data_IF_615205098900
#
_entry.id   IF_615205098900
#
_cell.length_a   1.000
_cell.length_b   1.000
_cell.length_c   1.000
_cell.angle_alpha   90.00
_cell.angle_beta   90.00
_cell.angle_gamma   90.00
#
_symmetry.space_group_name_H-M   'P 1'
#
loop_
_entity.id
_entity.type
_entity.pdbx_description
1 polymer ?
#
# COMPACT_ATOMS: atom_id res chain seq x y z
N UNK A 1 -61.27 30.09 1.07
CA UNK A 1 -60.91 30.34 2.34
C UNK A 1 -59.63 29.01 2.86
N UNK A 2 -58.56 29.24 2.23
CA UNK A 2 -57.31 27.88 2.90
C UNK A 2 -56.64 28.77 4.02
N UNK A 3 -56.68 27.94 4.92
CA UNK A 3 -55.61 28.20 6.11
C UNK A 3 -54.10 27.31 5.92
N UNK A 4 -53.24 28.31 5.73
CA UNK A 4 -51.76 27.36 5.85
C UNK A 4 -51.20 27.27 7.11
N UNK A 5 -51.13 25.82 7.23
CA UNK A 5 -50.37 25.48 8.44
C UNK A 5 -49.06 25.64 8.22
N UNK A 6 -48.70 26.67 9.09
CA UNK A 6 -46.67 26.51 9.08
C UNK A 6 -46.14 25.45 9.86
N UNK A 7 -45.59 24.43 9.48
CA UNK A 7 -44.97 23.39 10.56
C UNK A 7 -43.88 24.18 10.56
N UNK A 8 -43.54 24.38 11.45
CA UNK A 8 -41.94 25.03 11.73
C UNK A 8 -41.26 23.78 12.11
N UNK A 9 -39.58 23.15 11.22
CA UNK A 9 -38.81 22.41 11.23
C UNK A 9 -37.91 22.70 12.74
N UNK A 10 -37.91 22.53 13.74
CA UNK A 10 -37.58 22.43 14.73
C UNK A 10 -35.57 21.69 14.66
N UNK A 11 -34.68 21.95 13.87
CA UNK A 11 -33.46 21.39 13.54
C UNK A 11 -32.96 21.20 14.69
N UNK A 12 -33.16 20.10 15.90
CA UNK A 12 -32.24 19.98 16.91
C UNK A 12 -30.88 19.19 16.15
N UNK A 13 -30.05 20.42 15.98
CA UNK A 13 -28.51 20.39 16.07
C UNK A 13 -27.93 19.69 17.13
N UNK A 14 -28.13 18.46 17.25
CA UNK A 14 -27.19 17.90 18.31
C UNK A 14 -25.66 17.50 18.24
N UNK A 15 -24.81 19.07 18.56
CA UNK A 15 -24.19 19.15 18.68
C UNK A 15 -23.44 18.01 19.90
N UNK A 16 -22.77 16.58 19.16
CA UNK A 16 -22.59 15.82 19.99
C UNK A 16 -21.02 16.62 20.10
N UNK A 17 -20.41 17.09 21.81
CA UNK A 17 -19.92 17.72 22.08
C UNK A 17 -18.62 16.54 22.22
N UNK A 18 -17.65 16.59 21.21
CA UNK A 18 -16.20 16.43 21.31
C UNK A 18 -15.85 17.62 22.37
N UNK A 19 -15.58 17.12 23.63
CA UNK A 19 -14.93 17.64 24.33
C UNK A 19 -13.71 17.94 23.81
N UNK A 20 -13.34 19.60 23.92
CA UNK A 20 -12.04 20.37 23.70
C UNK A 20 -10.94 19.89 24.54
N UNK A 21 -11.05 19.16 26.05
CA UNK A 21 -10.18 18.58 26.59
C UNK A 21 -9.09 17.36 25.84
N UNK A 22 -9.89 16.56 24.96
CA UNK A 22 -8.87 15.67 24.03
C UNK A 22 -8.11 16.06 23.41
N UNK A 23 -8.26 17.76 22.81
CA UNK A 23 -7.16 18.45 22.30
C UNK A 23 -5.99 18.35 22.82
N UNK A 24 -6.17 18.45 23.73
CA UNK A 24 -5.32 19.47 24.58
C UNK A 24 -3.90 18.43 25.27
N UNK A 25 -4.86 17.21 25.31
CA UNK A 25 -4.04 15.74 25.97
C UNK A 25 -2.76 15.23 24.60
N UNK A 26 -3.10 15.51 23.46
CA UNK A 26 -2.04 14.55 22.17
C UNK A 26 -1.23 15.79 21.86
N UNK A 27 -0.83 17.01 22.80
CA UNK A 27 0.55 17.80 22.02
C UNK A 27 1.48 17.29 22.53
N UNK A 28 2.57 17.28 21.36
CA UNK A 28 3.94 17.06 21.66
C UNK A 28 4.77 18.40 22.12
N UNK A 29 3.60 19.08 23.02
CA UNK A 29 4.05 20.29 23.93
C UNK A 29 4.73 19.89 25.40
N UNK A 30 4.96 18.91 25.84
CA UNK A 30 5.52 18.29 26.95
C UNK A 30 6.95 18.31 26.63
N UNK A 31 7.43 19.24 27.67
CA UNK A 31 9.01 19.45 27.72
C UNK A 31 9.54 17.66 27.82
N UNK A 32 8.95 16.84 27.93
CA UNK A 32 9.89 15.65 28.60
C UNK A 32 9.61 15.17 26.99
N UNK A 33 8.51 14.81 25.77
CA UNK A 33 8.44 15.14 24.41
C UNK A 33 9.22 15.59 23.94
N UNK A 34 9.63 16.92 23.85
CA UNK A 34 10.66 17.42 23.30
C UNK A 34 11.89 17.36 23.71
N UNK A 35 12.18 17.17 24.80
CA UNK A 35 13.55 16.68 24.89
C UNK A 35 13.75 14.90 24.28
N UNK A 36 13.14 14.31 24.67
CA UNK A 36 13.25 13.03 24.03
C UNK A 36 13.87 13.55 21.97
N UNK A 37 12.59 13.83 21.83
CA UNK A 37 12.99 13.81 20.49
C UNK A 37 14.19 14.86 19.77
N UNK A 38 14.25 15.68 20.68
CA UNK A 38 15.91 16.35 20.38
C UNK A 38 16.88 15.35 20.18
N UNK A 39 16.75 14.24 20.79
CA UNK A 39 17.46 13.45 21.15
C UNK A 39 17.84 12.25 20.08
N UNK A 40 16.59 11.91 19.74
CA UNK A 40 16.29 10.99 18.65
C UNK A 40 15.72 11.15 17.66
N UNK A 41 16.18 12.17 17.14
CA UNK A 41 16.04 12.08 15.31
C UNK A 41 17.38 11.94 14.83
N UNK A 42 17.20 12.36 13.43
CA UNK A 42 17.69 12.74 12.22
C UNK A 42 17.11 13.54 10.82
N UNK A 43 18.18 14.38 10.24
CA UNK A 43 17.48 14.96 8.83
C UNK A 43 17.76 14.05 8.05
N UNK A 44 17.23 13.56 7.23
CA UNK A 44 17.74 12.75 5.96
C UNK A 44 17.81 13.07 4.66
N UNK A 45 19.04 13.05 4.36
CA UNK A 45 19.40 13.71 3.26
C UNK A 45 18.83 12.61 2.28
N UNK A 46 17.62 12.85 1.14
CA UNK A 46 17.14 11.98 0.29
C UNK A 46 18.14 12.00 -1.06
N UNK A 47 18.59 12.56 -1.23
CA UNK A 47 19.46 13.28 -2.84
C UNK A 47 20.85 12.19 -2.58
N UNK A 48 20.97 12.02 -1.27
CA UNK A 48 22.39 11.23 -0.88
C UNK A 48 22.37 9.71 -0.72
N UNK A 49 23.46 8.87 -1.38
CA UNK A 49 23.49 7.51 -1.23
C UNK A 49 24.24 7.39 0.16
N UNK A 50 24.70 8.17 0.77
CA UNK A 50 24.96 7.74 2.23
C UNK A 50 23.82 7.56 3.12
N UNK A 51 24.12 6.49 4.21
CA UNK A 51 22.71 6.16 5.07
C UNK A 51 23.38 6.76 6.81
N UNK A 52 23.74 6.84 6.95
CA UNK A 52 24.25 7.12 8.25
C UNK A 52 23.02 8.25 9.27
N UNK A 53 22.31 8.75 7.72
CA UNK A 53 21.37 9.88 8.38
C UNK A 53 19.73 8.79 8.44
N UNK A 54 19.97 7.53 8.29
CA UNK A 54 18.52 6.57 8.46
C UNK A 54 19.17 5.33 9.28
N UNK A 55 20.37 5.68 9.79
CA UNK A 55 20.63 4.56 10.57
C UNK A 55 20.35 4.30 12.57
N UNK A 56 19.21 5.04 12.54
CA UNK A 56 18.68 5.10 13.48
C UNK A 56 17.38 4.25 13.82
N UNK A 57 17.04 3.46 12.49
CA UNK A 57 16.54 2.85 12.39
C UNK A 57 17.11 1.22 12.89
N UNK A 58 16.42 0.69 13.78
CA UNK A 58 16.43 -0.98 13.97
C UNK A 58 16.19 -1.59 12.77
N UNK A 59 16.82 -2.58 12.46
CA UNK A 59 16.81 -3.64 11.47
C UNK A 59 17.05 -4.93 12.31
N UNK A 60 17.37 -4.70 13.23
CA UNK A 60 18.13 -6.50 13.61
C UNK A 60 16.83 -7.13 13.90
N UNK A 61 16.89 -8.34 14.24
CA UNK A 61 15.33 -9.15 13.98
C UNK A 61 14.03 -8.78 13.48
N UNK A 62 14.40 -7.60 12.58
CA UNK A 62 12.85 -7.77 11.69
C UNK A 62 12.80 -8.05 10.46
N UNK A 63 11.50 -8.41 10.16
CA UNK A 63 11.57 -8.99 8.76
C UNK A 63 10.98 -8.03 7.58
N UNK A 64 9.47 -7.22 8.05
CA UNK A 64 8.50 -6.59 7.21
C UNK A 64 9.02 -4.91 7.63
N UNK A 65 9.67 -4.34 6.70
CA UNK A 65 9.74 -2.84 7.13
C UNK A 65 8.86 -2.19 5.71
N UNK A 66 7.83 -1.33 6.47
CA UNK A 66 6.36 -0.47 5.95
C UNK A 66 6.95 0.90 6.24
N UNK A 67 7.14 1.42 5.39
CA UNK A 67 6.59 2.76 4.99
C UNK A 67 5.33 3.25 4.97
N UNK A 68 4.50 3.95 5.45
CA UNK A 68 3.14 5.14 5.63
C UNK A 68 3.43 6.19 4.96
N UNK A 69 2.50 6.14 3.53
CA UNK A 69 2.56 7.86 2.76
C UNK A 69 0.92 8.27 3.55
N UNK A 70 0.47 9.47 2.93
CA UNK A 70 -0.68 9.94 1.81
C UNK A 70 -0.15 10.50 0.59
N UNK A 71 -1.01 9.78 -0.30
CA UNK A 71 -0.69 9.50 -2.06
C UNK A 71 -0.52 11.35 -2.17
N UNK A 72 0.15 11.74 -3.37
CA UNK A 72 0.46 12.59 -4.25
C UNK A 72 1.05 13.57 -3.80
N UNK A 73 2.06 13.62 -2.79
CA UNK A 73 3.02 14.16 -2.12
C UNK A 73 4.58 14.25 -3.30
N UNK A 74 5.18 15.03 -3.48
CA UNK A 74 7.07 14.50 -4.05
C UNK A 74 7.92 13.82 -2.90
N UNK A 75 7.67 14.08 -1.50
CA UNK A 75 8.40 13.93 -0.53
C UNK A 75 8.49 12.41 -0.39
N UNK A 76 7.00 11.85 -0.72
CA UNK A 76 6.88 10.14 -0.37
C UNK A 76 7.72 9.20 -1.54
N UNK A 77 7.81 10.16 -2.83
CA UNK A 77 8.73 9.58 -3.93
C UNK A 77 9.96 9.30 -3.65
N UNK A 78 10.71 10.28 -3.43
CA UNK A 78 11.90 10.72 -2.40
C UNK A 78 12.53 10.09 -1.00
N UNK A 79 11.43 9.94 -0.90
CA UNK A 79 11.87 8.94 0.85
C UNK A 79 11.94 7.23 0.49
N UNK A 80 10.37 7.28 -0.51
CA UNK A 80 10.48 5.60 -1.45
C UNK A 80 11.73 5.14 -1.57
N UNK A 81 12.51 6.03 -2.54
CA UNK A 81 13.65 5.44 -2.89
C UNK A 81 14.97 5.71 -2.21
N UNK A 82 14.84 6.52 -0.85
CA UNK A 82 15.96 6.01 -0.17
C UNK A 82 15.61 5.21 0.72
N UNK A 83 14.62 4.63 1.32
CA UNK A 83 14.60 4.18 2.23
C UNK A 83 14.38 2.34 1.69
N UNK A 84 14.39 2.54 0.28
CA UNK A 84 14.46 1.23 -0.76
C UNK A 84 16.10 1.28 -0.79
N UNK A 85 16.60 1.35 -1.20
CA UNK A 85 18.11 1.84 -1.16
C UNK A 85 18.58 1.25 0.30
N UNK A 86 18.09 2.19 1.51
CA UNK A 86 19.11 2.10 2.39
C UNK A 86 18.43 -0.05 3.05
N UNK A 87 17.31 -0.31 3.34
CA UNK A 87 16.38 -1.60 3.71
C UNK A 87 16.93 -2.42 2.71
N UNK A 88 17.55 -2.43 1.20
CA UNK A 88 18.11 -3.07 0.83
C UNK A 88 19.95 -3.22 0.83
N UNK A 89 20.07 -2.33 1.15
CA UNK A 89 21.25 -2.39 1.86
C UNK A 89 21.62 -2.95 3.34
N UNK A 90 20.67 -2.67 4.59
CA UNK A 90 21.40 -3.07 5.42
C UNK A 90 20.60 -4.49 5.79
N UNK A 91 19.47 -4.90 4.99
CA UNK A 91 18.83 -6.07 5.22
C UNK A 91 19.09 -7.34 3.82
N UNK A 92 19.00 -6.95 2.85
CA UNK A 92 19.20 -7.53 1.77
C UNK A 92 17.75 -8.24 1.32
N UNK A 93 16.73 -7.19 1.66
CA UNK A 93 15.24 -7.91 1.47
C UNK A 93 14.99 -7.85 -0.14
N UNK A 94 14.48 -9.23 -0.60
CA UNK A 94 14.06 -9.85 -1.26
C UNK A 94 12.81 -9.17 -2.31
N UNK A 95 11.79 -8.83 -1.59
CA UNK A 95 10.51 -8.81 -1.88
C UNK A 95 9.79 -7.12 -1.50
N UNK A 96 9.41 -6.48 -2.57
CA UNK A 96 8.89 -5.20 -2.68
C UNK A 96 7.79 -4.90 -2.44
N UNK A 97 7.16 -5.11 -1.31
CA UNK A 97 5.71 -5.22 -1.29
C UNK A 97 5.06 -4.32 -1.76
N UNK A 98 4.03 -4.04 -2.98
CA UNK A 98 3.28 -3.00 -3.29
C UNK A 98 2.07 -2.67 -3.50
N UNK A 99 1.29 -1.79 -2.56
CA UNK A 99 -0.08 -1.27 -2.80
C UNK A 99 -0.80 -1.09 -4.14
N UNK A 100 -0.35 -2.60 -4.96
CA UNK A 100 -0.55 -2.93 -6.03
C UNK A 100 -1.38 -3.99 -6.49
N UNK A 101 -2.20 -4.42 -7.29
CA UNK A 101 -2.41 -5.45 -7.62
C UNK A 101 -1.32 -7.19 -8.03
N UNK A 102 -1.56 -8.30 -7.94
CA UNK A 102 -0.89 -8.78 -8.30
C UNK A 102 -0.51 -9.11 -10.17
N UNK A 103 -0.84 -8.93 -10.48
CA UNK A 103 -1.26 -8.47 -11.90
C UNK A 103 -0.25 -7.79 -12.81
N UNK A 104 -0.34 -6.57 -11.78
CA UNK A 104 0.51 -5.33 -11.90
C UNK A 104 2.22 -5.68 -11.97
N UNK A 105 2.43 -6.36 -10.35
CA UNK A 105 3.36 -6.86 -10.08
C UNK A 105 4.07 -7.84 -10.70
N UNK A 106 3.55 -8.97 -11.47
CA UNK A 106 3.64 -9.92 -12.28
C UNK A 106 4.44 -9.13 -13.67
N UNK A 107 3.72 -8.04 -14.08
CA UNK A 107 4.29 -7.30 -15.44
C UNK A 107 5.60 -6.66 -14.95
N UNK A 108 5.69 -5.52 -14.03
CA UNK A 108 6.55 -5.01 -13.08
C UNK A 108 7.77 -5.35 -13.55
N UNK A 109 7.80 -7.10 -12.60
CA UNK A 109 9.11 -7.85 -12.96
C UNK A 109 9.46 -8.09 -13.99
N UNK A 110 8.20 -8.93 -15.13
CA UNK A 110 8.85 -8.39 -16.16
C UNK A 110 10.11 -7.68 -17.45
N UNK A 111 9.21 -6.08 -16.90
CA UNK A 111 9.89 -5.10 -17.43
C UNK A 111 11.17 -4.84 -16.17
N UNK A 112 11.35 -5.52 -15.23
CA UNK A 112 12.35 -5.10 -14.48
C UNK A 112 13.64 -6.34 -15.23
N UNK A 113 13.08 -7.63 -15.69
CA UNK A 113 13.89 -8.29 -16.74
C UNK A 113 14.67 -7.99 -17.98
N UNK A 114 13.58 -7.04 -18.30
CA UNK A 114 13.55 -6.78 -19.78
C UNK A 114 14.07 -5.32 -20.19
N UNK A 115 13.52 -4.38 -19.33
CA UNK A 115 13.75 -3.07 -19.98
C UNK A 115 12.51 -2.30 -20.72
N UNK A 116 11.64 -3.43 -21.09
CA UNK A 116 11.24 -2.91 -22.26
C UNK A 116 9.61 -1.65 -21.85
N UNK A 117 9.83 -0.78 -22.42
CA UNK A 117 8.93 0.37 -22.10
C UNK A 117 7.23 0.22 -21.96
N UNK A 118 7.33 -0.72 -22.81
CA UNK A 118 5.64 -1.02 -23.44
C UNK A 118 5.26 -1.82 -22.72
N UNK A 119 5.94 -2.35 -21.88
CA UNK A 119 5.58 -3.25 -20.90
C UNK A 119 4.42 -2.30 -19.69
N UNK A 120 5.46 -1.33 -19.17
CA UNK A 120 5.17 -0.35 -18.54
C UNK A 120 4.34 0.43 -18.91
N UNK A 121 4.10 0.89 -20.34
CA UNK A 121 3.04 2.02 -20.51
C UNK A 121 1.63 1.05 -20.19
N UNK A 122 1.66 -0.31 -20.65
CA UNK A 122 0.75 -1.25 -21.41
C UNK A 122 -0.24 -1.52 -19.80
N UNK A 123 0.58 -1.82 -18.37
CA UNK A 123 0.41 -1.92 -17.28
C UNK A 123 -0.51 -0.32 -16.49
N UNK A 124 0.04 0.86 -17.05
CA UNK A 124 -0.32 2.53 -16.38
C UNK A 124 -1.60 2.99 -17.02
N UNK A 125 -1.71 2.66 -18.24
CA UNK A 125 -3.18 2.68 -19.02
C UNK A 125 -4.32 2.95 -18.54
N UNK A 126 -4.63 1.60 -17.46
CA UNK A 126 -5.78 1.69 -16.95
C UNK A 126 -5.57 2.24 -15.57
N UNK A 127 -4.44 2.76 -15.26
CA UNK A 127 -4.49 3.09 -14.23
C UNK A 127 -5.06 4.80 -14.20
N UNK A 128 -5.49 5.70 -15.04
CA UNK A 128 -5.45 7.21 -15.46
C UNK A 128 -6.95 7.24 -15.06
N UNK A 129 -6.79 8.03 -14.25
CA UNK A 129 -8.08 8.83 -12.68
C UNK A 129 -7.66 8.01 -11.63
N UNK A 130 -6.51 7.48 -11.40
CA UNK A 130 -6.18 7.12 -10.03
C UNK A 130 -5.40 7.87 -9.51
N UNK A 131 -4.63 7.46 -8.60
CA UNK A 131 -3.57 8.53 -8.00
C UNK A 131 -2.11 8.05 -8.30
N UNK A 132 -1.68 6.71 -8.78
CA UNK A 132 -0.40 5.72 -9.65
C UNK A 132 -0.66 6.74 -10.71
N UNK A 133 -1.34 7.12 -11.38
CA UNK A 133 -1.42 7.66 -12.70
C UNK A 133 -0.44 8.92 -12.65
N UNK A 134 0.58 9.21 -12.06
CA UNK A 134 1.75 10.26 -11.85
C UNK A 134 3.18 9.73 -12.32
N UNK A 135 3.79 10.94 -12.67
CA UNK A 135 5.44 11.41 -13.75
C UNK A 135 6.35 10.58 -12.41
N UNK A 136 5.80 10.77 -10.97
CA UNK A 136 7.00 10.59 -10.12
C UNK A 136 6.75 8.92 -9.94
N UNK A 137 5.33 8.25 -9.78
CA UNK A 137 5.29 6.70 -9.72
C UNK A 137 6.11 6.35 -10.90
N UNK A 138 5.73 6.75 -12.56
CA UNK A 138 6.38 6.23 -13.21
C UNK A 138 8.08 6.11 -13.46
N UNK A 139 8.39 7.16 -13.00
CA UNK A 139 9.97 7.15 -13.21
C UNK A 139 10.04 6.47 -11.94
N UNK A 140 9.84 5.82 -10.70
CA UNK A 140 10.31 5.16 -10.03
C UNK A 140 10.55 3.88 -10.38
N UNK A 141 9.85 3.07 -11.57
CA UNK A 141 9.70 1.86 -11.76
C UNK A 141 11.09 1.80 -12.82
N UNK A 142 10.94 3.11 -14.00
CA UNK A 142 12.28 3.39 -14.40
C UNK A 142 13.63 3.17 -13.53
N UNK A 143 13.70 3.53 -12.58
CA UNK A 143 14.68 4.20 -11.41
C UNK A 143 15.22 2.47 -10.42
N UNK A 144 13.83 1.88 -10.31
CA UNK A 144 14.14 0.22 -9.97
C UNK A 144 14.71 -1.00 -10.62
N UNK A 145 14.70 -0.38 -12.49
CA UNK A 145 14.96 -1.34 -12.94
C UNK A 145 16.40 -0.97 -13.48
N UNK A 146 17.05 0.25 -13.79
CA UNK A 146 18.24 0.91 -13.73
C UNK A 146 19.02 0.21 -12.20
N UNK A 147 18.62 0.48 -10.92
CA UNK A 147 18.74 0.26 -9.79
C UNK A 147 19.00 -1.67 -9.62
N UNK A 148 18.25 -2.54 -10.01
CA UNK A 148 18.23 -3.71 -9.94
C UNK A 148 18.68 -4.21 -10.87
N UNK A 149 19.18 -3.74 -12.18
CA UNK A 149 19.75 -4.24 -12.92
C UNK A 149 21.72 -4.16 -12.61
N UNK A 150 21.81 -3.07 -11.86
CA UNK A 150 23.13 -3.34 -10.90
C UNK A 150 23.24 -4.64 -10.04
N UNK A 151 22.21 -4.85 -9.41
CA UNK A 151 22.30 -6.12 -8.35
C UNK A 151 22.73 -7.32 -8.83
N UNK A 152 23.67 -8.23 -7.80
CA UNK A 152 23.91 -9.69 -8.34
C UNK A 152 22.45 -10.42 -8.25
N UNK A 153 22.49 -11.29 -9.49
CA UNK A 153 21.15 -12.00 -9.58
C UNK A 153 20.57 -12.28 -8.09
N UNK A 154 21.15 -12.95 -7.37
CA UNK A 154 20.67 -13.38 -6.52
C UNK A 154 19.53 -12.49 -5.70
N UNK A 155 20.32 -11.34 -4.98
CA UNK A 155 20.21 -9.95 -4.47
C UNK A 155 18.58 -9.35 -5.41
N UNK A 156 18.63 -9.54 -6.58
CA UNK A 156 17.37 -8.35 -7.22
C UNK A 156 16.01 -8.65 -6.50
N UNK A 157 15.91 -7.39 -6.58
CA UNK A 157 14.69 -7.03 -6.24
C UNK A 157 13.73 -7.51 -6.45
N UNK A 158 12.65 -8.63 -6.32
CA UNK A 158 11.28 -9.01 -6.86
C UNK A 158 10.23 -8.24 -6.34
N UNK A 159 9.45 -7.50 -7.28
CA UNK A 159 8.30 -6.95 -6.86
C UNK A 159 6.85 -8.08 -6.83
N UNK A 160 6.46 -7.27 -5.42
CA UNK A 160 4.97 -8.64 -4.91
C UNK A 160 4.08 -7.11 -5.32
N UNK A 161 3.12 -7.41 -5.75
CA UNK A 161 1.78 -6.91 -5.72
C UNK A 161 0.76 -7.59 -4.90
N UNK A 162 0.71 -7.38 -3.56
CA UNK A 162 -0.56 -7.98 -2.90
C UNK A 162 -1.74 -7.80 -2.45
N UNK A 163 -1.81 -6.47 -3.53
CA UNK A 163 -3.49 -5.94 -3.03
C UNK A 163 -4.69 -6.47 -4.21
N UNK A 164 -6.25 -6.44 -3.97
CA UNK A 164 -6.89 -6.95 -4.68
C UNK A 164 -6.72 -6.35 -6.37
N UNK A 165 -7.44 -6.93 -7.48
CA UNK A 165 -7.24 -6.71 -8.80
C UNK A 165 -8.33 -5.75 -9.07
N UNK A 166 -7.38 -4.29 -9.12
CA UNK A 166 -8.89 -3.11 -9.13
C UNK A 166 -9.07 -2.71 -10.64
N UNK A 167 -8.20 -3.36 -11.64
CA UNK A 167 -7.85 -3.12 -12.95
C UNK A 167 -7.85 -4.22 -13.75
N UNK A 168 -9.17 -4.71 -13.77
CA UNK A 168 -9.63 -5.80 -14.39
C UNK A 168 -8.94 -6.20 -15.75
N UNK A 169 -8.74 -5.15 -16.91
CA UNK A 169 -7.80 -5.39 -17.36
C UNK A 169 -6.65 -5.91 -17.93
N UNK A 170 -5.54 -5.62 -16.64
CA UNK A 170 -4.37 -6.08 -16.25
C UNK A 170 -4.74 -7.59 -15.45
N UNK A 171 -5.44 -7.74 -14.80
CA UNK A 171 -5.92 -9.07 -14.25
C UNK A 171 -6.20 -10.16 -15.43
N UNK A 172 -7.28 -9.95 -16.45
CA UNK A 172 -7.24 -10.53 -17.88
C UNK A 172 -6.12 -10.95 -18.28
N UNK A 173 -5.35 -9.97 -18.61
CA UNK A 173 -4.03 -10.16 -19.01
C UNK A 173 -3.14 -10.83 -18.86
N UNK A 174 -2.60 -10.87 -17.43
CA UNK A 174 -1.80 -11.29 -16.58
C UNK A 174 -1.95 -12.90 -16.70
N UNK A 175 -3.86 -13.28 -16.40
CA UNK A 175 -4.04 -14.51 -16.73
C UNK A 175 -3.64 -15.35 -18.16
N UNK A 176 -3.68 -14.48 -19.29
CA UNK A 176 -3.46 -14.70 -20.81
C UNK A 176 -2.57 -15.14 -20.87
N UNK A 177 -1.98 -14.11 -20.45
CA UNK A 177 -0.08 -14.49 -20.77
C UNK A 177 0.51 -15.89 -19.86
N UNK A 178 0.26 -16.07 -18.91
CA UNK A 178 0.41 -17.48 -18.08
C UNK A 178 -0.22 -18.62 -18.92
N UNK A 179 -1.21 -18.26 -19.83
CA UNK A 179 -1.74 -19.88 -20.79
C UNK A 179 -0.70 -20.18 -21.31
N UNK A 180 -0.32 -21.79 -21.46
CA UNK A 180 0.64 -22.43 -22.36
C UNK A 180 -0.08 -22.18 -23.90
N UNK A 181 0.75 -22.60 -24.89
CA UNK A 181 0.48 -22.06 -26.30
C UNK A 181 -0.67 -23.38 -26.60
N UNK A 182 -0.31 -24.53 -26.22
CA UNK A 182 -1.25 -25.78 -26.29
C UNK A 182 -2.08 -25.79 -26.07
N UNK A 183 -2.96 -26.90 -27.01
CA UNK A 183 -4.27 -26.38 -26.19
C UNK A 183 -4.70 -27.51 -25.43
N UNK A 184 -5.98 -26.84 -24.19
CA UNK A 184 -6.22 -27.53 -23.08
C UNK A 184 -6.90 -28.95 -23.04
N UNK A 185 -6.94 -29.96 -22.21
CA UNK A 185 -7.59 -31.37 -22.30
C UNK A 185 -9.26 -30.94 -21.98
N UNK A 186 -9.52 -31.71 -22.74
CA UNK A 186 -11.15 -31.82 -22.97
C UNK A 186 -12.01 -31.34 -21.81
N UNK A 187 -11.66 -31.84 -20.27
CA UNK A 187 -12.25 -31.58 -19.02
C UNK A 187 -12.25 -29.34 -18.89
N UNK A 188 -11.11 -29.38 -19.33
CA UNK A 188 -11.09 -27.94 -18.99
C UNK A 188 -11.03 -26.75 -20.21
N UNK A 189 -11.21 -27.88 -21.14
CA UNK A 189 -11.14 -26.84 -22.99
C UNK A 189 -12.30 -25.94 -22.58
N UNK A 190 -13.25 -26.29 -22.26
CA UNK A 190 -14.72 -25.18 -22.22
C UNK A 190 -14.34 -23.91 -21.15
N UNK A 191 -14.13 -24.21 -20.76
CA UNK A 191 -13.83 -22.87 -19.48
C UNK A 191 -12.54 -21.82 -19.98
N UNK A 192 -11.65 -22.57 -20.43
CA UNK A 192 -9.98 -21.95 -21.01
C UNK A 192 -10.65 -20.94 -22.11
N UNK A 193 -11.35 -21.58 -23.56
CA UNK A 193 -11.68 -21.41 -24.42
C UNK A 193 -13.18 -20.27 -23.92
N UNK A 194 -13.55 -20.56 -22.97
CA UNK A 194 -14.67 -19.01 -22.71
C UNK A 194 -13.70 -17.69 -21.93
N UNK A 195 -12.89 -18.28 -21.60
CA UNK A 195 -11.67 -17.18 -21.18
C UNK A 195 -10.73 -16.56 -21.96
N UNK A 196 -10.31 -17.27 -23.28
CA UNK A 196 -9.70 -16.33 -24.16
C UNK A 196 -10.67 -15.89 -25.19
N UNK A 197 -11.99 -16.59 -25.23
CA UNK A 197 -13.35 -15.42 -26.16
C UNK A 197 -13.31 -14.54 -24.95
N UNK A 198 -13.55 -13.73 -23.91
CA UNK A 198 -13.57 -13.12 -23.04
C UNK A 198 -12.23 -12.03 -23.49
N UNK A 199 -10.80 -12.12 -23.56
CA UNK A 199 -9.83 -11.79 -23.82
C UNK A 199 -9.95 -11.21 -25.50
N UNK A 200 -10.75 -11.47 -26.35
CA UNK A 200 -10.70 -11.57 -27.33
C UNK A 200 -11.80 -10.32 -27.58
N UNK A 201 -12.43 -10.35 -26.76
CA UNK A 201 -13.71 -9.14 -26.86
C UNK A 201 -13.55 -7.84 -27.11
N UNK A 202 -13.24 -6.92 -27.82
CA UNK A 202 -12.37 -5.39 -27.74
C UNK A 202 -13.70 -4.23 -27.56
N UNK A 203 -14.42 -5.10 -26.99
CA UNK A 203 -15.48 -4.54 -25.74
C UNK A 203 -15.00 -4.05 -24.25
N UNK A 204 -15.70 -3.06 -23.45
CA UNK A 204 -14.88 -2.85 -22.24
C UNK A 204 -15.99 -3.82 -21.40
N UNK A 205 -15.46 -4.75 -20.74
CA UNK A 205 -15.03 -5.86 -20.13
C UNK A 205 -16.95 -5.91 -18.97
N UNK A 206 -17.42 -6.35 -19.20
CA UNK A 206 -18.80 -6.54 -18.47
C UNK A 206 -18.52 -6.54 -17.46
N UNK A 207 -18.47 -5.66 -16.41
CA UNK A 207 -18.06 -6.65 -14.31
C UNK A 207 -18.93 -7.71 -14.06
N UNK A 208 -20.15 -7.84 -14.10
CA UNK A 208 -21.24 -8.64 -13.95
C UNK A 208 -20.66 -9.79 -14.41
N UNK A 209 -20.10 -10.00 -15.96
CA UNK A 209 -20.11 -10.98 -16.60
C UNK A 209 -18.59 -11.89 -16.19
N UNK A 210 -17.85 -11.22 -15.50
CA UNK A 210 -16.45 -11.46 -15.58
C UNK A 210 -16.58 -11.77 -13.54
N UNK A 211 -17.59 -11.41 -12.76
CA UNK A 211 -18.08 -11.85 -11.47
C UNK A 211 -18.37 -13.28 -11.65
N UNK A 212 -19.05 -13.51 -12.54
CA UNK A 212 -19.50 -14.92 -12.35
C UNK A 212 -19.23 -15.41 -13.56
N UNK A 213 -18.04 -15.41 -14.26
CA UNK A 213 -17.17 -15.96 -15.01
C UNK A 213 -15.77 -16.62 -13.93
N UNK A 214 -15.79 -15.36 -13.13
CA UNK A 214 -14.31 -15.86 -12.29
C UNK A 214 -14.92 -16.68 -11.04
N UNK A 215 -16.32 -16.79 -10.67
CA UNK A 215 -16.68 -17.59 -9.45
C UNK A 215 -17.08 -19.32 -10.85
N UNK A 216 -17.22 -19.69 -11.86
CA UNK A 216 -17.45 -20.54 -12.23
C UNK A 216 -15.85 -20.75 -12.75
N UNK A 217 -15.21 -20.19 -13.22
CA UNK A 217 -13.70 -20.79 -13.01
C UNK A 217 -13.33 -21.22 -11.44
N UNK A 218 -13.05 -20.10 -10.54
CA UNK A 218 -13.09 -21.08 -9.40
C UNK A 218 -13.27 -22.18 -8.99
N UNK A 219 -14.68 -22.27 -9.57
CA UNK A 219 -14.77 -23.84 -9.17
C UNK A 219 -14.26 -24.81 -9.52
N UNK A 220 -14.44 -24.71 -10.86
CA UNK A 220 -14.14 -25.69 -12.39
C UNK A 220 -12.33 -26.24 -11.67
N UNK A 221 -11.46 -24.92 -11.03
CA UNK A 221 -10.41 -24.90 -10.83
C UNK A 221 -10.32 -26.09 -9.77
N UNK A 222 -10.92 -26.00 -8.82
CA UNK A 222 -10.99 -26.49 -7.13
C UNK A 222 -11.57 -28.25 -7.75
N UNK A 223 -12.59 -28.25 -8.78
CA UNK A 223 -13.22 -29.95 -9.31
C UNK A 223 -11.89 -30.68 -10.16
N UNK A 224 -11.41 -29.87 -10.70
CA UNK A 224 -10.30 -30.42 -11.92
C UNK A 224 -9.12 -30.22 -11.65
N UNK A 225 -8.67 -29.87 -10.51
CA UNK A 225 -6.99 -29.43 -10.00
C UNK A 225 -5.81 -30.32 -10.55
N UNK A 226 -5.98 -31.15 -10.89
CA UNK A 226 -5.14 -32.13 -11.28
C UNK A 226 -4.62 -31.71 -12.79
N UNK A 227 -6.09 -31.45 -13.71
CA UNK A 227 -5.83 -31.10 -15.27
C UNK A 227 -5.10 -30.04 -15.43
N UNK A 228 -5.51 -28.84 -14.18
CA UNK A 228 -5.26 -27.53 -14.32
C UNK A 228 -3.89 -27.42 -13.95
N UNK A 229 -3.29 -28.15 -12.90
CA UNK A 229 -1.62 -28.31 -12.73
C UNK A 229 -1.30 -29.20 -14.17
N UNK A 230 -1.15 -29.93 -14.78
CA UNK A 230 -1.03 -30.75 -15.70
C UNK A 230 -0.78 -29.97 -16.81
N UNK A 231 -2.08 -29.00 -16.87
CA UNK A 231 -2.06 -27.79 -18.12
C UNK A 231 -1.26 -26.28 -17.75
N UNK A 232 -0.91 -26.10 -16.63
CA UNK A 232 -0.51 -24.70 -16.15
C UNK A 232 0.59 -24.88 -15.60
N UNK A 233 0.94 -25.85 -15.25
CA UNK A 233 2.47 -26.47 -14.24
C UNK A 233 2.21 -25.58 -13.15
N UNK A 234 3.59 -24.73 -13.00
CA UNK A 234 3.57 -23.58 -11.75
C UNK A 234 2.77 -22.62 -11.82
N UNK A 235 2.27 -22.12 -13.19
CA UNK A 235 1.51 -20.62 -13.47
C UNK A 235 0.10 -21.18 -12.79
N UNK A 236 -0.28 -22.40 -12.64
CA UNK A 236 -1.25 -22.22 -11.71
C UNK A 236 -1.57 -21.78 -10.41
N UNK A 237 -0.70 -21.25 -9.80
CA UNK A 237 -0.80 -20.32 -8.70
C UNK A 237 -1.27 -19.07 -8.81
N UNK A 238 -0.59 -18.27 -10.51
CA UNK A 238 -0.40 -16.86 -10.93
C UNK A 238 -2.01 -17.27 -10.96
N UNK A 239 -2.52 -17.91 -12.08
CA UNK A 239 -3.65 -17.57 -13.01
C UNK A 239 -4.99 -18.03 -11.60
N UNK A 240 -5.21 -18.68 -10.48
CA UNK A 240 -5.72 -18.79 -9.63
C UNK A 240 -5.99 -17.90 -8.64
N UNK A 241 -4.33 -17.33 -8.30
CA UNK A 241 -4.62 -16.00 -7.27
C UNK A 241 -5.22 -14.91 -7.72
N UNK A 242 -4.52 -14.46 -9.24
CA UNK A 242 -4.97 -13.00 -10.10
C UNK A 242 -6.99 -13.54 -10.19
N UNK A 243 -7.20 -14.77 -10.37
CA UNK A 243 -8.57 -14.94 -10.51
C UNK A 243 -9.64 -14.87 -8.92
N UNK A 244 -8.62 -15.48 -7.92
CA UNK A 244 -9.48 -14.81 -6.58
C UNK A 244 -9.72 -13.41 -6.29
N UNK A 245 -8.36 -12.84 -6.66
CA UNK A 245 -7.97 -11.33 -6.62
C UNK A 245 -9.12 -10.52 -7.02
N UNK A 246 -9.78 -10.81 -8.32
CA UNK A 246 -10.53 -10.32 -9.02
C UNK A 246 -11.89 -10.49 -8.42
N UNK A 247 -12.25 -11.63 -7.72
CA UNK A 247 -13.46 -11.96 -6.89
C UNK A 247 -13.23 -10.97 -5.55
N UNK A 248 -12.33 -10.78 -4.71
CA UNK A 248 -12.01 -10.28 -3.52
C UNK A 248 -12.39 -8.58 -4.25
N UNK A 249 -12.01 -8.28 -4.95
CA UNK A 249 -12.26 -6.92 -5.49
C UNK A 249 -14.23 -6.46 -5.93
N UNK A 250 -14.73 -7.64 -6.04
CA UNK A 250 -16.22 -7.68 -6.17
C UNK A 250 -16.78 -7.33 -4.70
N UNK A 251 -16.04 -8.51 -3.95
CA UNK A 251 -16.37 -8.65 -2.38
C UNK A 251 -16.36 -6.98 -1.94
N UNK A 252 -14.87 -6.35 -1.92
CA UNK A 252 -14.48 -5.09 -1.62
C UNK A 252 -15.42 -4.17 -1.51
N UNK A 253 -15.86 -3.88 -2.54
CA UNK A 253 -16.76 -2.62 -3.79
C UNK A 253 -17.87 -2.91 -2.99
N UNK A 254 -18.53 -4.29 -3.25
CA UNK A 254 -19.67 -4.60 -2.98
C UNK A 254 -20.01 -4.30 -1.52
N UNK A 255 -19.82 -3.61 -0.76
CA UNK A 255 -20.00 -3.66 1.01
C UNK A 255 -19.62 -2.43 1.81
N UNK A 256 -20.36 -1.84 2.65
CA UNK A 256 -20.08 -0.61 3.72
C UNK A 256 -18.16 -0.86 4.10
N UNK A 257 -18.11 -2.07 4.47
CA UNK A 257 -16.37 -2.00 5.24
C UNK A 257 -15.36 -2.25 4.26
N UNK A 258 -15.21 -1.52 3.37
CA UNK A 258 -14.27 -1.97 1.72
C UNK A 258 -12.21 -2.17 2.44
N UNK A 259 -12.32 -0.78 3.94
CA UNK A 259 -11.14 -1.20 3.99
C UNK A 259 -10.87 -2.33 4.45
N UNK A 260 -11.33 -2.84 5.68
CA UNK A 260 -11.68 -4.25 6.67
C UNK A 260 -11.71 -5.26 5.54
N UNK A 261 -12.53 -5.26 4.81
CA UNK A 261 -12.47 -6.77 3.08
C UNK A 261 -11.02 -6.58 3.06
N UNK A 262 -10.65 -5.39 2.24
CA UNK A 262 -9.54 -5.40 1.19
C UNK A 262 -7.92 -5.63 1.66
N UNK A 263 -8.09 -4.89 3.52
CA UNK A 263 -6.75 -5.32 4.09
C UNK A 263 -6.88 -6.92 4.04
N UNK A 264 -8.02 -7.53 4.90
CA UNK A 264 -7.75 -9.07 4.94
C UNK A 264 -7.27 -9.62 3.92
N UNK A 265 -7.57 -9.53 2.51
CA UNK A 265 -7.52 -10.36 1.54
C UNK A 265 -6.28 -9.52 1.02
N UNK A 266 -5.26 -8.25 1.16
CA UNK A 266 -4.43 -7.81 1.25
C UNK A 266 -3.24 -8.94 2.00
N UNK A 267 -3.54 -9.11 3.22
CA UNK A 267 -3.30 -9.99 4.22
C UNK A 267 -2.95 -11.54 3.90
N UNK A 268 -4.19 -11.95 3.35
CA UNK A 268 -4.16 -13.30 2.74
C UNK A 268 -3.34 -13.68 1.77
N UNK A 269 -3.10 -13.12 0.73
CA UNK A 269 -2.31 -12.51 -0.64
C UNK A 269 -0.56 -12.41 -0.38
N UNK A 270 -0.49 -11.98 0.57
CA UNK A 270 0.90 -11.53 1.63
C UNK A 270 1.36 -13.04 2.33
N UNK A 271 0.41 -13.60 3.18
CA UNK A 271 0.28 -14.95 4.01
C UNK A 271 1.11 -16.01 2.74
N UNK A 272 0.26 -16.02 1.66
CA UNK A 272 0.69 -16.96 0.61
C UNK A 272 2.42 -16.62 -0.28
N UNK A 273 2.76 -15.68 -0.62
CA UNK A 273 3.48 -15.50 -0.22
C UNK A 273 5.16 -15.44 0.66
N UNK A 274 4.46 -15.31 1.80
CA UNK A 274 5.62 -15.58 3.09
C UNK A 274 5.77 -16.91 3.66
N UNK A 275 4.58 -17.53 3.14
CA UNK A 275 4.44 -19.28 3.21
C UNK A 275 5.33 -19.85 2.55
N UNK A 276 5.88 -19.36 1.20
CA UNK A 276 7.03 -20.03 0.57
C UNK A 276 8.37 -19.81 0.85
N UNK A 277 8.25 -18.69 1.60
CA UNK A 277 10.02 -18.08 1.84
C UNK A 277 9.66 -17.40 3.10
N UNK A 278 9.26 -17.81 4.81
CA UNK A 278 9.02 -17.25 5.78
C UNK A 278 10.30 -16.34 6.54
N UNK A 279 11.50 -16.71 5.98
CA UNK A 279 12.73 -16.72 6.41
C UNK A 279 13.24 -14.96 5.68
N UNK A 280 12.61 -14.81 4.42
CA UNK A 280 12.88 -13.94 3.59
C UNK A 280 12.81 -12.22 4.21
N UNK A 281 13.34 -11.54 4.15
CA UNK A 281 12.96 -10.01 4.46
C UNK A 281 11.99 -8.95 3.04
N UNK A 282 11.28 -8.23 3.61
CA UNK A 282 9.98 -7.55 3.25
C UNK A 282 10.27 -6.29 3.10
N UNK A 283 10.47 -5.13 2.02
CA UNK A 283 9.69 -4.16 2.32
C UNK A 283 8.81 -3.11 1.45
N UNK A 284 8.47 -2.38 1.72
CA UNK A 284 7.27 -1.42 1.04
C UNK A 284 7.06 -0.81 1.86
N UNK A 285 6.39 0.45 0.75
CA UNK A 285 5.50 1.51 0.67
C UNK A 285 4.31 1.63 0.36
N UNK A 286 3.29 2.40 1.20
CA UNK A 286 1.67 1.72 1.60
C UNK A 286 1.18 3.14 1.97
N UNK A 287 -0.27 3.71 1.83
CA UNK A 287 -1.01 4.34 2.47
C UNK A 287 -1.07 3.90 4.01
N UNK A 288 -1.39 4.92 4.66
CA UNK A 288 -0.88 4.82 6.19
C UNK A 288 -1.18 4.15 6.95
N UNK A 289 -2.55 4.01 6.75
CA UNK A 289 -3.31 3.04 7.34
C UNK A 289 -2.94 1.78 7.21
N UNK A 290 -2.36 1.45 6.37
CA UNK A 290 -1.99 -0.07 6.12
C UNK A 290 -1.10 -0.39 6.96
N UNK A 291 -0.05 0.49 7.14
CA UNK A 291 1.09 -0.09 7.95
C UNK A 291 0.94 0.41 9.49
N UNK A 292 0.12 0.11 10.06
CA UNK A 292 -0.66 0.37 11.33
C UNK A 292 -0.47 -0.92 12.05
N UNK A 293 0.66 -1.54 13.14
CA UNK A 293 0.37 -2.41 13.94
C UNK A 293 -0.16 -2.92 15.26
N UNK A 294 -1.36 -1.90 15.15
CA UNK A 294 -2.49 -2.02 15.96
C UNK A 294 -3.95 -1.60 14.95
N UNK A 295 -4.79 -2.19 15.42
CA UNK A 295 -6.01 -1.46 14.93
C UNK A 295 -6.60 -0.46 15.38
N UNK A 296 -6.98 0.01 13.66
CA UNK A 296 -7.34 1.99 14.15
C UNK A 296 -9.20 2.16 13.30
N UNK A 297 -9.54 2.79 13.88
CA UNK A 297 -11.07 2.64 13.29
C UNK A 297 -12.10 1.75 13.25
N UNK A 298 -12.07 0.51 14.45
CA UNK A 298 -12.28 -0.46 14.36
C UNK A 298 -12.08 -1.32 12.70
N UNK A 299 -10.92 -1.12 12.02
CA UNK A 299 -10.20 -1.86 11.32
C UNK A 299 -8.48 -2.50 11.43
N UNK A 300 -8.64 -3.56 11.19
CA UNK A 300 -7.46 -4.86 11.05
C UNK A 300 -7.01 -4.50 10.23
N UNK A 301 -5.56 -3.38 10.14
CA UNK A 301 -5.14 -3.36 8.64
C UNK A 301 -4.10 -4.39 8.57
N UNK A 302 -4.03 -4.30 6.79
CA UNK A 302 -2.50 -5.24 6.91
C UNK A 302 -1.23 -5.64 7.88
N UNK A 303 -0.65 -4.62 8.64
CA UNK A 303 -0.31 -4.66 9.40
C UNK A 303 -0.20 -4.92 10.43
N UNK A 304 -1.55 -4.77 11.24
CA UNK A 304 -2.15 -5.51 11.95
C UNK A 304 -2.08 -7.21 11.87
N UNK A 305 -2.86 -7.33 11.06
CA UNK A 305 -2.66 -8.61 10.77
C UNK A 305 -2.07 -9.18 10.88
N UNK A 306 -0.37 -8.53 10.60
CA UNK A 306 1.07 -9.16 10.25
C UNK A 306 1.26 -9.24 11.45
N UNK A 307 1.08 -8.33 12.41
CA UNK A 307 1.60 -8.56 13.55
C UNK A 307 0.94 -9.38 14.31
N UNK A 308 -0.34 -9.40 14.22
CA UNK A 308 -1.35 -10.92 15.11
C UNK A 308 -0.87 -12.24 14.94
N UNK A 309 -0.31 -12.11 13.76
CA UNK A 309 0.53 -13.45 13.47
C UNK A 309 1.64 -14.17 14.01
N UNK A 310 1.71 -15.29 14.68
CA UNK A 310 2.29 -15.92 15.32
C UNK A 310 3.98 -15.95 14.73
N UNK A 311 4.12 -15.89 13.58
CA UNK A 311 5.63 -15.67 12.53
C UNK A 311 6.00 -14.72 12.56
N UNK A 312 5.11 -12.89 12.60
CA UNK A 312 5.71 -11.83 12.60
C UNK A 312 5.10 -10.83 13.37
N UNK A 313 4.75 -11.21 14.73
CA UNK A 313 4.69 -10.61 15.89
C UNK A 313 6.06 -10.28 16.48
N UNK A 314 6.47 -8.68 16.20
CA UNK A 314 7.44 -8.29 16.79
C UNK A 314 8.31 -8.06 15.55
N UNK A 315 8.28 -8.35 14.57
CA UNK A 315 9.00 -8.24 13.73
C UNK A 315 8.61 -7.49 12.62
N UNK A 316 7.82 -6.53 12.63
CA UNK A 316 7.86 -5.33 12.01
C UNK A 316 8.06 -4.14 12.58
N UNK A 317 8.46 -3.21 11.25
CA UNK A 317 9.39 -1.75 11.44
C UNK A 317 8.04 -1.10 10.70
N UNK A 318 7.84 -0.27 11.40
CA UNK A 318 6.59 0.87 10.38
C UNK A 318 6.37 2.36 11.01
N UNK A 319 7.00 3.17 9.84
CA UNK A 319 7.62 4.61 9.52
C UNK A 319 6.48 5.53 8.94
N UNK A 320 5.33 6.10 9.75
CA UNK A 320 4.52 6.61 9.21
C UNK A 320 5.34 8.47 8.69
N UNK A 321 4.08 8.77 7.53
CA UNK A 321 4.96 10.43 7.44
C UNK A 321 3.89 11.22 7.71
N UNK A 322 4.33 12.59 8.28
CA UNK A 322 3.38 13.09 8.38
C UNK A 322 3.84 14.71 8.20
N UNK A 323 2.68 15.82 7.12
CA UNK A 323 3.24 16.88 6.30
C UNK A 323 2.68 18.22 7.39
N UNK A 324 3.84 19.31 7.22
CA UNK A 324 3.87 20.35 7.32
C UNK A 324 4.26 21.75 6.76
N UNK A 325 3.12 22.02 6.02
CA UNK A 325 3.05 23.00 4.82
C UNK A 325 3.24 21.94 3.43
N UNK A 326 3.19 21.23 3.04
CA UNK A 326 3.00 20.43 1.86
C UNK A 326 2.11 20.73 0.92
N UNK A 327 1.93 19.86 -0.08
CA UNK A 327 0.76 20.04 -1.34
C UNK A 327 0.93 18.48 -1.89
N UNK A 328 -0.21 18.07 -1.95
CA UNK A 328 -0.45 16.59 -2.70
C UNK A 328 -1.40 17.14 -3.98
N UNK A 329 -1.41 15.89 -5.23
CA UNK A 329 -1.95 16.07 -6.11
C UNK A 329 -3.63 15.37 -5.59
N UNK A 330 -4.75 15.78 -5.85
CA UNK A 330 -5.92 15.49 -5.26
C UNK A 330 -6.67 14.96 -6.34
N UNK A 331 -7.46 14.18 -6.60
CA UNK A 331 -8.35 13.47 -7.91
C UNK A 331 -9.66 13.65 -7.63
N UNK A 332 -10.79 14.30 -8.76
CA UNK A 332 -11.84 14.33 -8.43
C UNK A 332 -12.22 14.19 -9.95
N UNK A 333 -13.49 13.24 -10.06
CA UNK A 333 -14.38 12.63 -11.05
C UNK A 333 -12.97 12.68 -12.15
N UNK A 334 -12.11 12.18 -11.74
CA UNK A 334 -11.42 11.79 -13.06
C UNK A 334 -10.19 13.29 -13.50
N UNK A 335 -10.65 14.23 -12.78
CA UNK A 335 -8.95 15.39 -13.24
C UNK A 335 -8.46 15.50 -11.88
N UNK A 336 -7.33 16.14 -11.70
CA UNK A 336 -6.34 16.10 -10.76
C UNK A 336 -6.12 17.77 -10.53
N UNK A 337 -6.31 18.05 -9.44
CA UNK A 337 -5.77 19.68 -8.87
C UNK A 337 -4.99 19.16 -7.65
N UNK A 338 -4.08 20.64 -7.37
CA UNK A 338 -3.45 20.38 -6.18
C UNK A 338 -3.91 20.69 -4.94
N UNK A 339 -3.68 20.60 -3.91
CA UNK A 339 -4.31 21.00 -2.68
C UNK A 339 -3.18 20.60 -1.47
N UNK A 340 -3.70 21.86 -0.86
CA UNK A 340 -2.85 21.68 0.63
C UNK A 340 -2.58 20.37 1.48
N UNK A 341 -1.47 19.40 1.93
CA UNK A 341 -1.37 18.68 3.07
C UNK A 341 -0.48 19.60 4.50
N UNK A 342 -1.39 19.63 5.04
CA UNK A 342 -0.95 20.30 6.67
C UNK A 342 -1.44 18.99 7.71
N UNK A 343 -0.65 17.94 8.15
CA UNK A 343 -1.13 16.90 9.13
C UNK A 343 -0.47 17.29 10.04
N UNK A 344 0.59 17.55 10.12
CA UNK A 344 1.58 17.91 11.43
C UNK A 344 1.15 18.67 12.41
N UNK A 345 0.35 18.45 13.30
CA UNK A 345 -0.13 19.59 14.12
C UNK A 345 0.50 20.04 15.25
N UNK A 346 2.21 20.03 15.01
CA UNK A 346 2.65 20.15 16.27
C UNK A 346 4.20 21.74 15.77
N UNK A 347 4.17 22.62 16.73
CA UNK A 347 5.31 23.13 16.15
C UNK A 347 6.71 22.65 16.91
N UNK A 348 7.63 22.14 16.05
CA UNK A 348 9.22 21.73 16.72
C UNK A 348 10.21 22.20 15.83
N UNK A 349 10.77 23.19 16.51
CA UNK A 349 12.13 24.05 15.58
C UNK A 349 13.33 23.12 14.94
N UNK A 350 13.02 21.71 15.30
CA UNK A 350 14.20 20.24 14.73
C UNK A 350 13.48 20.30 13.41
N UNK A 351 12.38 20.42 12.75
CA UNK A 351 12.18 20.07 11.61
C UNK A 351 12.84 20.78 10.21
N UNK A 352 12.62 20.29 9.31
CA UNK A 352 13.74 20.47 8.34
C UNK A 352 12.60 19.71 7.06
N UNK A 353 13.42 19.84 6.09
CA UNK A 353 12.47 19.25 4.98
C UNK A 353 12.37 18.21 5.20
N UNK A 354 13.05 17.14 5.69
CA UNK A 354 12.47 15.39 5.79
C UNK A 354 13.36 15.11 7.38
N UNK A 355 12.36 14.81 8.30
CA UNK A 355 13.04 14.80 9.84
C UNK A 355 12.42 13.67 10.03
N UNK A 356 13.64 12.54 10.00
CA UNK A 356 12.87 11.40 10.76
C UNK A 356 13.01 11.45 12.28
N UNK A 357 12.19 10.75 13.04
CA UNK A 357 11.99 10.62 14.68
C UNK A 357 12.36 9.25 14.94
N UNK A 358 12.57 8.31 15.90
CA UNK A 358 13.26 7.55 16.51
C UNK A 358 11.81 7.38 17.80
N UNK A 359 10.56 6.75 18.00
CA UNK A 359 9.69 6.98 18.65
C UNK A 359 9.69 5.73 19.39
N UNK A 360 10.99 4.81 19.87
CA UNK A 360 10.84 3.20 20.46
C UNK A 360 11.89 3.09 20.96
N UNK A 361 12.82 4.36 21.47
CA UNK A 361 13.88 4.41 21.97
C UNK A 361 14.07 4.57 23.47
N UNK A 362 14.80 3.52 24.23
CA UNK A 362 14.90 3.89 25.91
C UNK A 362 14.16 4.96 26.23
N UNK A 363 13.24 4.89 27.28
CA UNK A 363 13.18 5.85 28.08
C UNK A 363 12.01 6.62 27.12
N UNK A 364 11.15 6.32 25.86
CA UNK A 364 10.43 6.97 25.43
C UNK A 364 9.28 7.37 25.90
N UNK A 365 8.44 8.45 25.77
CA UNK A 365 7.42 8.88 26.22
C UNK A 365 6.17 8.23 25.53
N UNK A 366 6.30 7.82 24.32
CA UNK A 366 5.65 6.86 23.15
C UNK A 366 5.44 6.20 23.60
N UNK A 367 6.58 5.23 24.80
CA UNK A 367 6.38 3.65 24.90
C UNK A 367 4.98 3.79 26.19
N UNK A 368 4.90 4.87 26.38
CA UNK A 368 4.19 4.63 27.77
C UNK A 368 2.53 5.55 27.19
N UNK A 369 2.61 6.33 26.71
CA UNK A 369 1.22 7.34 26.25
C UNK A 369 0.46 7.41 24.89
N UNK A 370 -0.33 7.39 24.39
CA UNK A 370 -1.01 7.53 23.04
C UNK A 370 -0.77 8.85 22.75
N UNK A 371 0.43 9.47 22.12
CA UNK A 371 0.56 10.57 21.48
C UNK A 371 0.50 10.59 19.63
N UNK A 372 -0.40 11.17 19.70
CA UNK A 372 -0.73 10.93 17.92
C UNK A 372 -0.24 12.36 17.09
N UNK A 373 0.52 11.78 15.94
CA UNK A 373 1.21 13.35 15.32
C UNK A 373 0.54 14.19 14.31
N UNK A 374 -0.97 13.12 14.24
CA UNK A 374 -1.81 14.35 13.13
C UNK A 374 -2.69 14.73 14.03
N UNK A 375 -3.44 15.74 13.00
CA UNK A 375 -4.42 16.49 13.49
C UNK A 375 -5.68 16.11 13.75
N UNK A 376 -5.94 14.91 13.58
CA UNK A 376 -7.01 14.02 13.57
C UNK A 376 -6.78 12.92 14.92
N UNK A 377 -8.09 13.51 15.53
CA UNK A 377 -8.48 12.53 16.65
C UNK A 377 -8.10 11.32 16.29
N UNK A 378 -7.92 9.66 17.35
CA UNK A 378 -8.13 8.39 17.27
C UNK A 378 -8.83 8.23 18.49
N UNK A 379 -9.92 6.96 18.77
CA UNK A 379 -10.48 6.60 19.70
C UNK A 379 -9.05 6.01 20.49
N UNK A 380 -8.51 5.98 22.01
CA UNK A 380 -7.56 5.95 22.73
C UNK A 380 -7.64 4.98 22.76
N UNK A 381 -6.34 3.92 22.36
CA UNK A 381 -6.16 2.50 22.47
C UNK A 381 -4.61 2.44 22.91
N UNK A 382 -4.14 1.68 23.81
CA UNK A 382 -2.73 1.47 23.97
C UNK A 382 -1.99 2.98 23.85
N UNK A 383 -0.69 2.61 23.66
CA UNK A 383 0.54 3.30 23.38
C UNK A 383 1.32 3.83 21.66
N UNK A 384 1.48 5.09 21.60
CA UNK A 384 2.10 5.19 19.92
C UNK A 384 2.93 4.04 19.36
N UNK A 385 3.54 3.75 20.10
CA UNK A 385 5.03 2.51 19.36
C UNK A 385 4.06 0.88 19.63
N UNK A 386 2.84 1.19 19.82
CA UNK A 386 2.02 -0.31 19.38
C UNK A 386 1.21 0.07 17.77
N UNK A 387 1.53 0.82 16.97
CA UNK A 387 0.92 1.70 16.11
C UNK A 387 2.42 1.36 15.03
N UNK A 388 3.23 2.47 15.20
CA UNK A 388 4.21 2.47 14.72
C UNK A 388 5.82 2.95 15.33
N UNK A 389 6.74 3.11 14.89
CA UNK A 389 8.18 2.86 15.50
C UNK A 389 9.25 3.82 15.02
N UNK A 390 8.51 4.59 14.19
CA UNK A 390 9.22 5.75 13.34
C UNK A 390 8.29 6.82 12.76
N UNK A 391 8.71 8.22 12.94
CA UNK A 391 7.79 8.82 12.59
C UNK A 391 8.84 9.78 11.38
N UNK A 392 8.05 10.39 10.07
CA UNK A 392 9.49 11.21 8.70
C UNK A 392 8.32 12.34 8.74
N UNK A 393 8.62 13.62 9.65
CA UNK A 393 7.95 15.00 9.07
C UNK A 393 8.50 14.93 7.87
N UNK A 394 7.50 15.55 6.67
CA UNK A 394 7.99 16.06 5.83
C UNK A 394 7.50 17.38 5.71
N UNK A 395 8.55 18.30 4.70
CA UNK A 395 8.02 19.67 5.62
C UNK A 395 8.26 20.49 4.04
N UNK A 396 7.25 21.27 3.18
CA UNK A 396 7.48 22.87 2.16
C UNK A 396 7.64 21.50 1.03
N UNK A 397 7.14 20.72 1.03
CA UNK A 397 7.58 19.79 -0.44
C UNK A 397 5.70 19.98 -1.39
N UNK A 398 5.95 20.33 -2.68
CA UNK A 398 5.26 19.62 -3.87
C UNK A 398 4.70 18.67 -3.92
N UNK A 399 3.15 18.67 -4.62
CA UNK A 399 2.45 17.59 -5.54
C UNK A 399 3.07 17.25 -6.60
N UNK A 400 2.58 16.01 -6.40
CA UNK A 400 3.17 14.62 -7.54
C UNK A 400 2.47 15.69 -8.60
N UNK A 401 3.23 15.13 -10.02
CA UNK A 401 2.22 15.94 -11.39
C UNK A 401 1.95 14.56 -11.91
N UNK A 402 0.52 14.74 -12.25
CA UNK A 402 0.08 13.62 -13.25
C UNK A 402 0.88 12.96 -14.74
N UNK A 403 0.71 11.92 -14.61
CA UNK A 403 1.36 11.22 -16.27
C UNK A 403 1.10 12.00 -17.17
N UNK A 404 1.57 12.51 -18.46
CA UNK A 404 1.50 13.50 -19.62
C UNK A 404 2.01 11.54 -20.74
N UNK A 405 0.94 11.45 -20.82
CA UNK A 405 0.91 10.28 -21.90
C UNK A 405 -0.25 9.60 -22.59
#
# INVERSE_FOLDING_TARGET
MFKKIFISLIIITMLTGCSVTDLKDLKFKNKEVYNYLEKNYSIVDVESDNFEDVNIIDTENKRVFLTGERHGNKGNMKLREKFLKYFKKETDFKYYLCELSYSMGYFLNKYLETGDIEILDNIYKPLKGTYEWNQDNYNHWKMLYEYNKKLPKESKIKVVGIDIEHQPSNALRCMYDVLPKEEPKEKISEMINEFKAIMNQEKKVNHEGLKDFSKRLKKDIEENKKEYKKYLGDDLFIFNLVNNNILYRYEAYGKDNFNSIRDKRIYENFEKIYNEDPDEKYFGQWGDGHIYQREQREVKWMATLMNDSKGLKDKIVSIVYAYDDCKYMSKNNGSYEVKAMDNFNHELDLIKDFTLFKLDGENSPFNDELLWPYSYSIKKKGVTTDYFQYLVVIKGLDATEPLNK
#
